data_IF_561931209174
#
_entry.id   IF_561931209174
#
_cell.length_a   1.000
_cell.length_b   1.000
_cell.length_c   1.000
_cell.angle_alpha   90.00
_cell.angle_beta   90.00
_cell.angle_gamma   90.00
#
_symmetry.space_group_name_H-M   'P 1'
#
loop_
_entity.id
_entity.type
_entity.pdbx_description
1 polymer ?
#
# COMPACT_ATOMS: atom_id res chain seq x y z
N UNK A 1 -5.24 -35.14 22.49
CA UNK A 1 -4.06 -34.06 22.29
C UNK A 1 -4.56 -34.15 23.49
N UNK A 2 -2.66 -34.24 24.78
CA UNK A 2 -2.62 -33.56 25.80
C UNK A 2 -2.05 -32.35 26.21
N UNK A 3 -1.30 -31.25 27.26
CA UNK A 3 -1.05 -30.68 27.56
C UNK A 3 0.39 -30.56 26.93
N UNK A 4 1.00 -31.75 26.59
CA UNK A 4 2.54 -32.02 26.06
C UNK A 4 2.69 -31.46 24.60
N UNK A 5 1.65 -32.03 24.05
CA UNK A 5 0.88 -31.89 22.38
C UNK A 5 1.03 -30.51 22.21
N UNK A 6 0.22 -30.25 23.26
CA UNK A 6 -0.20 -28.41 22.79
C UNK A 6 0.80 -27.68 22.95
N UNK A 7 1.84 -27.83 23.69
CA UNK A 7 3.13 -26.67 23.69
C UNK A 7 3.70 -27.01 22.94
N UNK A 8 4.02 -28.59 22.01
CA UNK A 8 4.99 -29.16 20.57
C UNK A 8 4.06 -28.28 19.33
N UNK A 9 2.82 -28.41 19.64
CA UNK A 9 2.26 -28.00 18.43
C UNK A 9 2.57 -26.27 18.84
N UNK A 10 2.62 -25.64 19.48
CA UNK A 10 2.71 -23.76 19.29
C UNK A 10 4.85 -23.66 19.16
N UNK A 11 5.15 -24.71 19.58
CA UNK A 11 6.44 -24.77 19.02
C UNK A 11 6.81 -24.71 17.59
N UNK A 12 6.15 -26.06 17.26
CA UNK A 12 6.42 -26.04 15.26
C UNK A 12 5.58 -24.98 14.98
N UNK A 13 4.38 -24.49 15.11
CA UNK A 13 3.86 -22.94 14.42
C UNK A 13 4.97 -22.01 14.47
N UNK A 14 6.12 -21.98 15.80
CA UNK A 14 6.86 -20.85 15.94
C UNK A 14 7.83 -21.00 14.80
N UNK A 15 8.40 -22.32 14.81
CA UNK A 15 9.33 -22.55 13.92
C UNK A 15 9.06 -22.70 12.61
N UNK A 16 8.05 -22.92 12.06
CA UNK A 16 7.25 -22.50 10.59
C UNK A 16 5.62 -22.65 10.45
N UNK A 17 5.20 -21.60 10.62
CA UNK A 17 4.39 -20.80 10.72
C UNK A 17 2.96 -20.95 9.37
N UNK A 18 3.55 -21.33 8.44
CA UNK A 18 3.24 -21.47 6.90
C UNK A 18 2.80 -23.26 6.93
N UNK A 19 3.35 -24.16 8.22
CA UNK A 19 2.69 -25.85 7.97
C UNK A 19 1.74 -26.06 7.72
N UNK A 20 1.09 -26.91 6.99
CA UNK A 20 0.00 -27.26 6.60
C UNK A 20 -0.42 -28.18 7.98
N UNK A 21 -1.92 -28.83 8.21
CA UNK A 21 -2.17 -29.01 8.99
C UNK A 21 -2.22 -30.65 9.09
N UNK A 22 -1.78 -30.84 7.62
CA UNK A 22 -0.81 -32.62 7.84
C UNK A 22 0.54 -32.66 8.33
N UNK A 23 1.29 -31.37 7.88
CA UNK A 23 2.79 -31.51 8.06
C UNK A 23 3.14 -31.50 9.42
N UNK A 24 1.77 -30.44 9.95
CA UNK A 24 1.97 -30.26 11.57
C UNK A 24 1.41 -31.75 12.48
N UNK A 25 0.52 -32.49 12.03
CA UNK A 25 0.18 -33.52 12.56
C UNK A 25 1.33 -34.66 12.46
N UNK A 26 2.08 -34.57 11.11
CA UNK A 26 3.45 -35.81 10.69
C UNK A 26 4.40 -35.04 11.44
N UNK A 27 4.90 -33.97 12.14
CA UNK A 27 5.72 -33.36 12.97
C UNK A 27 5.74 -33.58 14.26
N UNK A 28 3.91 -33.66 14.75
CA UNK A 28 3.68 -33.63 16.14
C UNK A 28 3.79 -35.19 16.84
N UNK A 29 4.24 -36.74 15.61
CA UNK A 29 3.85 -37.86 15.82
C UNK A 29 3.20 -38.54 16.49
N UNK A 30 1.82 -37.84 16.81
CA UNK A 30 1.07 -38.20 17.69
C UNK A 30 -0.62 -39.02 16.47
N UNK A 31 -0.57 -40.03 16.82
CA UNK A 31 -2.05 -40.68 16.20
C UNK A 31 -3.34 -39.86 16.34
N UNK A 32 -3.38 -38.89 15.43
CA UNK A 32 -4.74 -38.32 15.88
C UNK A 32 -5.37 -37.79 13.56
N UNK A 33 -6.52 -36.95 13.77
CA UNK A 33 -7.03 -36.43 13.03
C UNK A 33 -6.54 -35.09 12.48
N UNK A 34 -6.41 -34.99 11.19
CA UNK A 34 -6.40 -33.27 10.91
C UNK A 34 -7.23 -32.52 11.39
N UNK A 35 -8.54 -33.16 11.65
CA UNK A 35 -9.63 -31.97 12.08
C UNK A 35 -9.04 -31.97 13.99
N UNK A 36 -8.50 -32.72 14.28
CA UNK A 36 -8.25 -32.91 15.76
C UNK A 36 -6.79 -31.62 15.85
N UNK A 37 -5.99 -31.43 15.03
CA UNK A 37 -4.79 -30.59 14.84
C UNK A 37 -5.77 -29.24 14.97
N UNK A 38 -6.80 -29.05 13.88
CA UNK A 38 -7.28 -27.58 13.55
C UNK A 38 -8.22 -27.27 14.85
N UNK A 39 -8.63 -28.04 15.55
CA UNK A 39 -9.22 -27.92 16.87
C UNK A 39 -8.01 -27.59 17.56
N UNK A 40 -6.87 -28.41 17.89
CA UNK A 40 -6.34 -27.79 18.54
C UNK A 40 -5.51 -26.76 18.77
N UNK A 41 -4.88 -26.32 17.45
CA UNK A 41 -4.92 -25.06 17.10
C UNK A 41 -6.19 -23.43 17.42
N UNK A 42 -7.11 -24.02 17.09
CA UNK A 42 -8.39 -23.18 17.77
C UNK A 42 -8.11 -22.98 19.04
N UNK A 43 -7.91 -23.93 20.02
CA UNK A 43 -7.89 -23.86 21.71
C UNK A 43 -6.81 -23.31 22.36
N UNK A 44 -6.10 -23.03 21.41
CA UNK A 44 -4.40 -22.14 21.54
C UNK A 44 -4.83 -20.74 20.80
N UNK A 45 -6.04 -20.22 19.96
CA UNK A 45 -6.17 -19.39 19.69
C UNK A 45 -5.23 -18.37 18.52
N UNK A 46 -4.58 -19.87 17.77
CA UNK A 46 -3.67 -19.84 16.99
C UNK A 46 -4.98 -20.21 15.48
N UNK A 47 -4.69 -19.11 14.37
CA UNK A 47 -6.01 -19.13 13.18
C UNK A 47 -5.07 -18.55 12.41
N UNK A 48 -5.41 -19.34 10.98
CA UNK A 48 -5.03 -19.47 9.75
C UNK A 48 -5.10 -17.56 9.33
N UNK A 49 -4.20 -16.97 8.95
CA UNK A 49 -3.71 -15.53 8.20
C UNK A 49 -3.35 -15.81 6.95
N UNK A 50 -3.38 -14.34 6.36
CA UNK A 50 -3.02 -14.56 5.10
C UNK A 50 -1.63 -13.74 5.37
N UNK A 51 -0.70 -14.27 4.43
CA UNK A 51 0.62 -14.27 4.74
C UNK A 51 1.29 -12.73 4.20
N UNK A 52 1.81 -12.08 4.37
CA UNK A 52 2.33 -10.52 3.89
C UNK A 52 3.53 -11.25 3.55
N UNK A 53 3.37 -10.61 2.03
CA UNK A 53 4.81 -11.29 1.36
C UNK A 53 5.52 -10.01 0.72
N UNK A 54 6.63 -9.18 1.26
CA UNK A 54 7.68 -8.17 0.75
C UNK A 54 8.98 -9.62 0.23
N UNK A 55 9.64 -8.16 -0.30
CA UNK A 55 10.79 -8.46 -1.24
C UNK A 55 11.70 -8.80 0.01
N UNK A 56 12.82 -9.91 -0.37
CA UNK A 56 13.53 -10.59 0.50
C UNK A 56 14.38 -9.47 0.83
N UNK A 57 15.04 -9.03 -0.68
CA UNK A 57 16.22 -7.35 -0.11
C UNK A 57 15.79 -6.45 0.93
N UNK A 58 14.18 -6.26 1.32
CA UNK A 58 13.96 -5.43 2.21
C UNK A 58 14.29 -6.10 3.61
N UNK A 59 14.60 -7.20 4.14
CA UNK A 59 15.22 -7.51 5.32
C UNK A 59 16.44 -7.60 5.26
N UNK A 60 17.14 -7.04 4.32
CA UNK A 60 18.80 -6.90 4.51
C UNK A 60 19.50 -6.14 5.38
N UNK A 61 20.41 -5.84 5.89
CA UNK A 61 21.15 -5.17 7.46
C UNK A 61 21.11 -3.40 7.01
N UNK A 62 21.31 -3.62 5.57
CA UNK A 62 21.34 -2.00 4.88
C UNK A 62 20.14 -1.42 4.69
N UNK A 63 19.00 -2.26 4.55
CA UNK A 63 17.88 -1.78 4.25
C UNK A 63 17.21 -1.02 5.24
N UNK A 64 17.29 -2.17 6.29
CA UNK A 64 16.80 -2.10 7.48
C UNK A 64 17.28 -0.33 8.31
N UNK A 65 18.69 -0.27 8.23
CA UNK A 65 19.51 0.84 8.88
C UNK A 65 18.60 2.02 7.89
N UNK A 66 18.83 1.61 6.41
CA UNK A 66 18.20 3.35 6.08
C UNK A 66 16.66 3.90 6.16
N UNK A 67 15.85 2.27 6.62
CA UNK A 67 14.40 2.91 6.72
C UNK A 67 14.44 3.27 8.39
N UNK A 68 15.23 3.01 9.24
CA UNK A 68 15.48 3.26 10.91
C UNK A 68 16.00 4.68 10.59
N UNK A 69 16.94 4.83 9.42
CA UNK A 69 17.28 6.61 9.36
C UNK A 69 16.08 7.64 8.95
N UNK A 70 15.28 6.79 7.75
CA UNK A 70 14.36 7.67 7.30
C UNK A 70 13.26 7.82 8.42
N UNK A 71 12.46 7.12 9.11
CA UNK A 71 12.05 7.54 10.50
C UNK A 71 12.31 8.06 11.54
N UNK A 72 13.93 8.29 11.63
CA UNK A 72 14.40 9.32 12.98
C UNK A 72 14.11 10.74 11.84
N UNK A 73 14.25 10.93 10.80
CA UNK A 73 14.61 11.77 9.81
C UNK A 73 13.22 12.21 10.43
N UNK A 74 11.90 12.15 9.98
CA UNK A 74 10.80 12.20 9.67
C UNK A 74 10.45 12.72 11.16
N UNK A 75 10.55 12.08 12.26
CA UNK A 75 10.20 12.04 13.40
C UNK A 75 10.28 13.60 13.99
N UNK A 76 10.98 13.98 13.30
CA UNK A 76 11.30 15.55 13.56
C UNK A 76 10.85 16.20 12.80
N UNK A 77 10.19 16.46 11.98
CA UNK A 77 8.89 16.91 11.39
C UNK A 77 8.09 17.36 11.68
N UNK A 78 7.28 18.34 11.21
CA UNK A 78 5.79 18.40 11.86
C UNK A 78 5.08 17.99 10.45
N UNK A 79 4.06 16.61 10.74
CA UNK A 79 3.19 15.93 9.85
C UNK A 79 2.70 17.01 9.01
N UNK A 80 2.23 18.24 9.26
CA UNK A 80 1.58 18.94 8.14
C UNK A 80 2.36 19.34 6.81
N UNK A 81 3.94 19.16 7.25
CA UNK A 81 4.64 19.33 6.23
C UNK A 81 5.22 18.47 5.17
N UNK A 82 4.75 16.93 5.77
CA UNK A 82 5.05 16.00 4.85
C UNK A 82 4.43 15.76 3.44
N UNK A 83 4.43 15.58 2.25
CA UNK A 83 4.03 15.79 1.24
C UNK A 83 4.47 14.45 0.69
N UNK A 84 3.47 13.27 0.76
CA UNK A 84 3.70 11.75 0.43
C UNK A 84 2.93 11.83 -1.32
N UNK A 85 4.10 11.52 -2.23
CA UNK A 85 3.80 11.52 -4.15
C UNK A 85 3.82 10.32 -4.32
N UNK A 86 2.89 9.33 -5.43
CA UNK A 86 3.22 8.55 -6.10
C UNK A 86 2.41 8.20 -6.81
N UNK A 87 2.33 6.70 -7.58
CA UNK A 87 1.57 6.53 -9.32
C UNK A 87 1.18 5.51 -8.75
N UNK A 88 -0.47 5.58 -9.32
CA UNK A 88 -1.23 4.64 -9.64
C UNK A 88 -1.85 4.39 -11.15
N UNK A 89 -1.80 3.13 -11.16
CA UNK A 89 -2.71 2.91 -12.29
C UNK A 89 -3.81 2.43 -12.05
N UNK A 90 -4.75 3.16 -13.16
CA UNK A 90 -6.27 2.38 -13.25
C UNK A 90 -6.67 1.90 -14.43
N UNK A 91 -7.91 0.91 -14.75
CA UNK A 91 -8.16 0.96 -16.69
C UNK A 91 -9.72 0.40 -16.47
N UNK A 92 -10.33 0.56 -17.47
CA UNK A 92 -11.77 0.33 -18.04
C UNK A 92 -12.52 -0.95 -17.82
N UNK A 93 -10.78 -1.96 -17.23
CA UNK A 93 -11.49 -3.36 -16.90
C UNK A 93 -11.79 -3.99 -15.68
N UNK A 94 -11.86 -2.41 -14.71
CA UNK A 94 -11.71 -3.05 -12.69
C UNK A 94 -13.41 -3.13 -13.18
N UNK A 95 -13.58 -4.18 -11.82
CA UNK A 95 -14.69 -4.26 -11.23
C UNK A 95 -14.79 -4.92 -9.85
N UNK A 96 -15.67 -5.45 -9.54
CA UNK A 96 -16.11 -5.70 -8.28
C UNK A 96 -15.35 -7.60 -8.41
N UNK A 97 -14.63 -7.94 -7.48
CA UNK A 97 -13.54 -9.00 -7.39
C UNK A 97 -14.65 -10.21 -6.85
N UNK A 98 -15.36 -9.72 -6.01
CA UNK A 98 -16.20 -10.13 -4.97
C UNK A 98 -17.82 -10.69 -5.01
N UNK A 99 -18.83 -11.59 -4.87
CA UNK A 99 -19.92 -11.25 -4.73
C UNK A 99 -20.48 -12.29 -4.07
N UNK A 100 -21.85 -12.35 -3.40
CA UNK A 100 -22.42 -13.42 -2.64
C UNK A 100 -23.42 -14.13 -3.47
N UNK A 101 -23.41 -15.39 -3.23
CA UNK A 101 -24.07 -16.61 -3.64
C UNK A 101 -24.31 -17.83 -2.63
N UNK A 102 -25.65 -18.69 -3.16
CA UNK A 102 -25.86 -19.59 -1.67
C UNK A 102 -24.28 -20.46 -1.68
N UNK A 103 -24.68 -21.23 -0.47
CA UNK A 103 -23.08 -22.16 -0.67
C UNK A 103 -23.13 -23.65 -1.43
N UNK A 104 -21.95 -23.31 -1.78
CA UNK A 104 -21.64 -24.34 -3.16
C UNK A 104 -22.06 -23.79 -4.68
N UNK A 105 -22.40 -22.74 -4.62
CA UNK A 105 -22.67 -21.94 -5.47
C UNK A 105 -21.51 -20.79 -6.11
N UNK A 106 -20.82 -20.40 -7.47
CA UNK A 106 -20.26 -19.54 -7.94
C UNK A 106 -20.45 -18.20 -8.03
N UNK A 107 -20.06 -17.05 -7.42
CA UNK A 107 -20.44 -15.41 -8.66
C UNK A 107 -19.81 -15.54 -9.68
N UNK A 108 -20.51 -15.55 -11.04
CA UNK A 108 -19.74 -14.83 -12.21
C UNK A 108 -19.86 -13.56 -12.68
N UNK A 109 -19.44 -13.07 -13.22
CA UNK A 109 -19.00 -11.50 -14.11
C UNK A 109 -18.47 -11.51 -15.08
N UNK A 110 -18.48 -10.43 -16.08
CA UNK A 110 -17.76 -10.27 -17.13
C UNK A 110 -16.97 -9.33 -17.22
N UNK A 111 -15.79 -9.06 -17.39
CA UNK A 111 -14.96 -7.40 -17.89
C UNK A 111 -14.76 -7.84 -19.24
N UNK A 112 -14.76 -6.67 -19.78
CA UNK A 112 -13.65 -6.63 -21.57
C UNK A 112 -12.90 -6.93 -21.53
N UNK A 113 -12.84 -7.27 -22.68
CA UNK A 113 -11.06 -8.43 -23.07
C UNK A 113 -10.14 -7.52 -23.41
N UNK A 114 -10.23 -6.01 -23.70
CA UNK A 114 -9.69 -4.71 -23.75
C UNK A 114 -9.93 -4.17 -22.89
N UNK A 115 -9.24 -3.33 -22.42
CA UNK A 115 -8.96 -1.73 -21.64
C UNK A 115 -8.21 -0.55 -22.13
N UNK A 116 -8.67 0.22 -21.83
CA UNK A 116 -7.49 1.67 -21.47
C UNK A 116 -7.24 1.62 -20.23
N UNK A 117 -5.87 2.27 -19.98
CA UNK A 117 -5.56 2.49 -18.92
C UNK A 117 -4.77 3.81 -18.68
N UNK A 118 -5.18 4.39 -17.54
CA UNK A 118 -4.33 5.58 -16.98
C UNK A 118 -3.89 5.57 -16.05
N UNK A 119 -3.00 6.20 -15.47
CA UNK A 119 -1.82 6.91 -14.14
C UNK A 119 -2.51 8.12 -13.65
N UNK A 120 -2.98 7.63 -12.48
CA UNK A 120 -3.06 8.81 -11.82
C UNK A 120 -1.68 8.85 -10.73
N UNK A 121 -1.62 10.40 -10.49
CA UNK A 121 -0.66 10.94 -9.81
C UNK A 121 -0.90 11.85 -9.05
N UNK A 122 -1.10 12.01 -7.63
CA UNK A 122 -0.77 13.13 -6.67
C UNK A 122 0.04 12.97 -5.78
N UNK A 123 0.12 14.19 -4.88
CA UNK A 123 0.45 14.15 -3.31
C UNK A 123 -0.49 14.01 -2.32
N UNK A 124 -0.45 13.70 -1.03
CA UNK A 124 -1.17 13.09 0.44
C UNK A 124 -0.38 13.79 1.39
N UNK A 125 -1.04 14.78 2.10
CA UNK A 125 -0.91 15.00 2.89
C UNK A 125 -1.66 15.50 4.10
N UNK A 126 -1.45 15.74 5.40
CA UNK A 126 -2.10 15.40 6.55
C UNK A 126 -3.46 16.38 5.95
N UNK A 127 -3.55 17.08 5.25
CA UNK A 127 -4.83 18.16 5.32
C UNK A 127 -5.43 17.71 3.89
N UNK A 128 -5.33 16.64 3.10
CA UNK A 128 -5.91 16.40 2.15
C UNK A 128 -4.64 15.69 0.90
N UNK A 129 -5.53 15.56 -0.06
CA UNK A 129 -5.21 15.34 -1.50
C UNK A 129 -4.36 16.53 -2.05
N UNK A 130 -3.34 16.32 -2.67
CA UNK A 130 -2.71 17.42 -3.38
C UNK A 130 -2.43 17.07 -4.98
N UNK A 131 -2.31 17.77 -5.62
CA UNK A 131 -2.06 18.38 -7.40
C UNK A 131 -2.39 16.58 -7.84
N UNK A 132 -3.39 16.26 -7.75
CA UNK A 132 -3.83 15.15 -8.44
C UNK A 132 -3.96 15.30 -9.97
N UNK A 133 -3.37 14.55 -10.71
CA UNK A 133 -2.77 14.52 -12.58
C UNK A 133 -3.39 13.02 -12.94
N UNK A 134 -4.67 13.18 -14.15
CA UNK A 134 -5.07 11.96 -14.59
C UNK A 134 -3.95 12.17 -15.83
N UNK A 135 -3.80 11.02 -16.50
CA UNK A 135 -2.96 10.63 -18.30
C UNK A 135 -3.26 9.71 -18.47
N UNK A 136 -3.16 9.54 -19.69
CA UNK A 136 -2.95 8.01 -20.60
C UNK A 136 -1.62 7.56 -20.64
N UNK A 137 -1.35 6.37 -20.28
CA UNK A 137 0.08 5.62 -20.78
C UNK A 137 0.50 5.40 -19.29
N UNK A 138 2.14 5.09 -19.45
CA UNK A 138 2.74 5.06 -18.55
C UNK A 138 3.93 6.04 -18.18
N UNK A 139 4.23 6.40 -16.59
CA UNK A 139 4.89 7.38 -16.27
C UNK A 139 6.41 7.39 -16.46
N UNK A 140 7.28 8.07 -17.11
CA UNK A 140 8.33 8.33 -17.52
C UNK A 140 9.35 9.30 -16.79
N UNK A 141 10.81 9.37 -17.26
CA UNK A 141 11.37 11.03 -16.48
C UNK A 141 10.81 12.09 -17.04
N UNK A 142 9.99 12.22 -18.17
CA UNK A 142 9.54 13.37 -18.56
C UNK A 142 8.37 14.12 -18.17
N UNK A 143 7.15 12.57 -18.39
CA UNK A 143 5.95 12.85 -17.54
C UNK A 143 6.29 13.48 -15.86
N UNK A 144 6.74 13.02 -15.56
CA UNK A 144 6.68 12.79 -13.96
C UNK A 144 7.72 14.71 -13.82
N UNK A 145 8.44 14.89 -14.48
CA UNK A 145 8.95 15.88 -14.48
C UNK A 145 8.03 17.03 -14.76
N UNK A 146 7.12 17.18 -16.01
CA UNK A 146 6.07 17.96 -16.30
C UNK A 146 4.88 18.15 -15.41
N UNK A 147 4.33 16.80 -14.58
CA UNK A 147 3.95 16.70 -13.09
C UNK A 147 4.25 17.51 -12.04
N UNK A 148 5.91 17.86 -11.91
CA UNK A 148 6.08 18.01 -11.09
C UNK A 148 6.41 19.65 -10.85
N UNK A 149 6.53 20.50 -12.16
CA UNK A 149 6.60 21.19 -12.47
C UNK A 149 5.38 22.26 -12.72
N UNK A 150 4.44 21.97 -13.17
CA UNK A 150 3.42 22.41 -13.47
C UNK A 150 2.21 21.78 -12.37
N UNK A 151 2.19 20.76 -11.41
CA UNK A 151 0.84 20.19 -10.76
C UNK A 151 1.51 20.21 -9.19
N UNK A 152 2.88 19.89 -8.97
CA UNK A 152 3.33 19.87 -7.67
C UNK A 152 3.82 21.00 -7.08
N UNK A 153 4.62 21.61 -7.52
CA UNK A 153 5.36 22.73 -6.97
C UNK A 153 4.23 23.98 -7.12
N UNK A 154 3.70 24.11 -7.73
CA UNK A 154 2.72 25.22 -7.17
C UNK A 154 1.76 25.07 -6.15
N UNK A 155 1.88 23.89 -5.37
CA UNK A 155 0.95 23.18 -4.71
C UNK A 155 2.43 23.06 -3.05
N UNK A 156 3.43 22.84 -3.30
CA UNK A 156 4.30 23.56 -2.13
C UNK A 156 4.30 24.48 -2.27
N UNK A 157 4.95 24.58 -0.35
CA UNK A 157 5.39 25.74 0.30
C UNK A 157 6.88 25.50 1.31
N UNK A 158 7.44 26.49 1.74
CA UNK A 158 8.89 25.99 1.99
C UNK A 158 8.79 25.86 2.98
N UNK A 159 10.23 24.78 3.37
CA UNK A 159 9.86 23.72 4.80
C UNK A 159 9.27 22.66 4.18
N UNK A 160 8.43 22.49 3.32
CA UNK A 160 7.78 20.83 2.99
C UNK A 160 8.81 20.04 2.25
N UNK A 161 8.44 18.88 2.98
CA UNK A 161 9.45 17.58 2.40
C UNK A 161 8.73 16.75 1.78
N UNK A 162 9.25 16.40 0.67
CA UNK A 162 8.46 15.47 -0.52
C UNK A 162 9.16 14.46 -0.50
N UNK A 163 7.91 13.81 -0.18
CA UNK A 163 8.46 12.00 0.14
C UNK A 163 7.84 10.74 -1.20
N UNK A 164 9.06 10.39 -1.72
CA UNK A 164 8.43 9.37 -2.86
C UNK A 164 9.34 8.16 -3.22
N UNK A 165 9.01 7.18 -3.56
CA UNK A 165 10.02 5.97 -3.98
C UNK A 165 11.13 7.15 -4.36
N UNK A 166 12.01 5.29 -4.54
CA UNK A 166 13.42 5.42 -5.05
C UNK A 166 13.33 4.98 -6.88
N UNK A 167 12.28 5.45 -7.46
CA UNK A 167 12.36 4.83 -8.88
C UNK A 167 13.40 5.78 -9.62
N UNK A 168 13.63 5.71 -10.64
CA UNK A 168 14.63 6.22 -11.73
C UNK A 168 14.27 8.17 -11.77
N UNK A 169 13.04 8.28 -12.26
CA UNK A 169 11.92 9.37 -13.06
C UNK A 169 12.15 10.28 -11.75
N UNK A 170 12.27 10.06 -10.23
CA UNK A 170 11.88 10.52 -8.87
C UNK A 170 13.66 10.86 -8.43
N UNK A 171 14.19 10.21 -8.92
CA UNK A 171 15.99 10.86 -9.23
C UNK A 171 16.89 11.51 -10.31
N UNK A 172 15.94 12.22 -11.05
CA UNK A 172 16.23 13.12 -11.87
C UNK A 172 16.68 14.14 -11.33
N UNK A 173 17.66 14.68 -11.38
CA UNK A 173 18.42 15.98 -11.36
C UNK A 173 17.17 17.31 -11.50
N UNK A 174 16.58 17.36 -12.44
CA UNK A 174 15.60 18.62 -12.81
C UNK A 174 14.63 18.71 -12.03
N UNK A 175 14.10 17.19 -11.47
CA UNK A 175 13.36 16.93 -10.66
C UNK A 175 12.93 17.35 -9.09
N UNK A 176 14.34 16.83 -8.73
CA UNK A 176 14.96 17.66 -7.60
C UNK A 176 15.08 19.06 -7.97
N UNK A 177 15.84 19.31 -8.23
CA UNK A 177 16.45 20.84 -8.66
C UNK A 177 14.82 21.55 -8.52
N UNK A 178 13.83 21.53 -8.93
CA UNK A 178 12.48 21.93 -9.08
C UNK A 178 11.69 21.88 -8.40
N UNK A 179 11.57 21.26 -6.66
CA UNK A 179 11.02 20.81 -5.72
C UNK A 179 12.05 21.99 -4.85
N UNK A 180 12.88 22.04 -4.74
CA UNK A 180 14.29 22.32 -4.14
C UNK A 180 13.75 24.33 -4.06
N UNK A 181 14.05 24.28 -5.97
CA UNK A 181 13.61 25.72 -5.99
C UNK A 181 12.14 26.45 -5.68
N UNK A 182 11.71 25.80 -4.71
CA UNK A 182 10.34 25.88 -4.30
C UNK A 182 10.97 26.14 -2.94
N UNK A 183 11.70 25.59 -2.44
CA UNK A 183 12.01 25.89 -0.94
C UNK A 183 11.81 25.02 -0.02
N UNK A 184 11.70 23.30 -0.64
CA UNK A 184 10.77 22.54 -0.22
C UNK A 184 11.81 21.42 -0.19
N UNK A 185 12.13 20.40 0.39
CA UNK A 185 13.07 19.27 0.17
C UNK A 185 12.26 17.81 -0.26
N UNK A 186 13.48 16.81 -0.93
CA UNK A 186 13.09 15.29 -1.35
C UNK A 186 13.49 14.83 -0.07
N UNK A 187 13.11 13.94 0.20
CA UNK A 187 13.55 12.45 1.28
C UNK A 187 12.72 11.30 0.48
N UNK A 188 13.84 10.83 -0.54
CA UNK A 188 13.17 9.90 -0.62
C UNK A 188 13.56 8.05 0.18
N UNK A 189 12.64 7.67 -0.04
CA UNK A 189 11.96 6.47 0.37
C UNK A 189 13.29 5.39 0.29
N UNK A 190 13.59 4.79 1.13
CA UNK A 190 14.19 3.32 1.20
C UNK A 190 13.96 2.36 0.05
N UNK A 191 14.53 1.72 -0.41
CA UNK A 191 13.93 0.84 -1.91
C UNK A 191 12.79 -0.48 -0.99
N UNK A 192 12.00 -0.92 -1.36
CA UNK A 192 10.97 -1.61 -0.80
C UNK A 192 10.17 -1.40 0.61
N UNK A 193 9.65 -0.43 0.60
CA UNK A 193 9.67 0.70 1.81
C UNK A 193 8.01 1.15 1.75
N UNK A 194 7.44 0.55 0.30
CA UNK A 194 5.76 1.05 0.17
C UNK A 194 4.79 1.14 1.27
N UNK A 195 5.17 0.12 2.50
CA UNK A 195 4.61 0.30 4.27
C UNK A 195 4.80 1.31 4.71
N UNK A 196 5.72 2.43 4.19
CA UNK A 196 5.88 3.05 5.26
C UNK A 196 5.36 4.59 4.80
N UNK A 197 4.04 4.67 4.09
CA UNK A 197 3.61 5.72 3.08
C UNK A 197 2.38 5.55 2.83
N UNK A 198 1.53 6.54 3.63
CA UNK A 198 -0.26 6.59 3.48
C UNK A 198 -0.73 6.69 2.14
N UNK A 199 -0.34 6.79 0.90
CA UNK A 199 -0.89 6.96 -0.01
C UNK A 199 -1.44 5.62 -0.89
N UNK A 200 -0.50 4.71 -0.14
CA UNK A 200 -0.69 3.44 -0.82
C UNK A 200 -2.03 3.31 -0.43
N UNK A 201 -2.44 3.79 1.12
CA UNK A 201 -4.14 3.22 1.32
C UNK A 201 -4.56 4.22 0.49
N UNK A 202 -4.73 5.47 0.41
CA UNK A 202 -5.60 6.13 -0.49
C UNK A 202 -5.95 5.33 -1.56
N UNK A 203 -4.67 4.93 -2.15
CA UNK A 203 -4.92 4.61 -3.61
C UNK A 203 -5.79 2.82 -3.01
N UNK A 204 -5.65 2.68 -2.83
CA UNK A 204 -6.35 1.17 -2.15
C UNK A 204 -7.55 1.81 -2.10
N UNK A 205 -8.44 2.56 -1.03
CA UNK A 205 -9.59 2.65 -1.35
C UNK A 205 -10.17 3.58 -2.72
N UNK A 206 -9.40 4.48 -3.51
CA UNK A 206 -9.63 4.95 -4.83
C UNK A 206 -10.11 3.63 -5.45
N UNK A 207 -9.10 2.49 -5.59
CA UNK A 207 -9.38 1.53 -6.32
C UNK A 207 -10.47 0.81 -6.02
N UNK A 208 -10.72 0.47 -5.02
CA UNK A 208 -11.89 0.20 -4.42
C UNK A 208 -13.48 0.54 -5.05
N UNK A 209 -13.38 1.83 -4.83
CA UNK A 209 -14.81 2.92 -5.53
C UNK A 209 -14.46 2.66 -6.95
N UNK A 210 -13.16 2.58 -7.55
CA UNK A 210 -12.87 1.97 -9.11
C UNK A 210 -14.01 0.94 -9.62
N UNK A 211 -13.41 -0.19 -8.26
CA UNK A 211 -13.96 -1.43 -9.46
C UNK A 211 -16.00 -1.25 -8.87
N UNK A 212 -16.02 -0.28 -7.78
CA UNK A 212 -17.40 -0.20 -7.84
C UNK A 212 -18.12 0.30 -8.88
N UNK A 213 -17.69 1.26 -9.05
CA UNK A 213 -18.05 2.09 -10.51
C UNK A 213 -18.31 1.20 -12.00
N UNK A 214 -17.47 0.48 -11.80
CA UNK A 214 -17.14 -0.41 -12.97
C UNK A 214 -16.85 0.32 -14.35
N UNK A 215 -16.04 1.71 -14.60
CA UNK A 215 -16.42 2.35 -15.67
C UNK A 215 -15.86 1.80 -16.75
N UNK A 216 -15.75 1.97 -17.99
CA UNK A 216 -16.01 1.55 -19.32
C UNK A 216 -15.33 1.89 -20.34
N UNK A 217 -15.46 3.57 -19.92
CA UNK A 217 -14.33 4.73 -20.98
C UNK A 217 -13.52 5.33 -20.11
N UNK A 218 -12.18 5.94 -20.87
CA UNK A 218 -11.72 6.73 -20.34
C UNK A 218 -12.10 8.07 -19.49
N UNK A 219 -13.14 8.61 -19.87
CA UNK A 219 -14.20 9.78 -19.57
C UNK A 219 -14.82 9.33 -18.64
N UNK A 220 -15.62 7.87 -18.10
CA UNK A 220 -16.14 7.96 -17.21
C UNK A 220 -14.96 7.26 -15.84
N UNK A 221 -14.04 7.07 -16.13
CA UNK A 221 -13.09 6.25 -15.41
C UNK A 221 -12.55 7.44 -14.55
N UNK A 222 -11.91 8.59 -15.43
CA UNK A 222 -11.15 10.10 -14.91
C UNK A 222 -12.64 10.46 -14.45
N UNK A 223 -13.66 10.62 -14.33
CA UNK A 223 -14.60 11.09 -13.52
C UNK A 223 -14.91 10.51 -12.21
N UNK A 224 -14.65 9.06 -12.26
CA UNK A 224 -14.72 7.57 -11.36
C UNK A 224 -13.71 8.25 -10.33
N UNK A 225 -12.22 8.37 -10.90
CA UNK A 225 -11.02 9.19 -9.98
C UNK A 225 -11.20 10.57 -9.31
N UNK A 226 -11.79 11.68 -10.43
CA UNK A 226 -11.86 12.60 -9.72
C UNK A 226 -13.27 12.23 -8.25
N UNK A 227 -14.15 11.73 -8.30
CA UNK A 227 -15.34 11.43 -7.54
C UNK A 227 -14.63 10.69 -5.93
N UNK A 228 -13.95 9.70 -6.53
CA UNK A 228 -13.59 9.07 -5.45
C UNK A 228 -12.21 9.44 -4.74
N UNK A 229 -11.52 10.70 -4.98
CA UNK A 229 -10.64 11.42 -4.41
C UNK A 229 -11.21 12.80 -3.47
N UNK A 230 -12.44 13.07 -4.16
CA UNK A 230 -13.28 14.18 -3.33
C UNK A 230 -14.18 13.11 -2.39
N UNK A 231 -14.00 11.85 -2.17
CA UNK A 231 -14.90 11.20 -0.93
C UNK A 231 -14.06 11.21 0.08
N UNK A 232 -12.57 11.36 -0.29
CA UNK A 232 -11.26 10.99 0.93
C UNK A 232 -12.12 11.93 2.03
N UNK A 233 -12.04 11.46 3.17
CA UNK A 233 -12.20 12.55 4.49
C UNK A 233 -11.04 12.94 5.45
N UNK A 234 -11.47 13.79 6.06
CA UNK A 234 -9.52 13.89 6.61
C UNK A 234 -9.75 12.99 7.91
N UNK A 235 -10.90 11.95 7.94
CA UNK A 235 -10.63 10.88 9.08
C UNK A 235 -9.37 9.81 8.42
N UNK A 236 -10.19 9.48 6.92
CA UNK A 236 -9.35 8.46 6.25
C UNK A 236 -7.97 8.92 6.78
N UNK A 237 -7.93 10.10 6.59
CA UNK A 237 -6.21 10.56 6.48
C UNK A 237 -5.41 10.39 7.52
N UNK A 238 -6.03 10.53 8.75
CA UNK A 238 -5.54 10.77 9.94
C UNK A 238 -5.20 9.23 10.05
N UNK A 239 -6.15 8.48 10.09
CA UNK A 239 -6.12 7.06 9.65
C UNK A 239 -4.89 6.52 9.43
N UNK A 240 -4.61 6.74 7.57
CA UNK A 240 -3.67 6.66 7.32
C UNK A 240 -2.29 6.51 7.87
N UNK A 241 -2.32 7.76 8.25
CA UNK A 241 -1.25 8.64 8.66
C UNK A 241 -0.57 7.75 10.11
N UNK A 242 -1.43 7.68 10.80
CA UNK A 242 -1.45 7.24 11.95
C UNK A 242 -0.67 5.24 11.94
N UNK A 243 -1.24 4.67 10.92
CA UNK A 243 -1.30 3.39 10.63
C UNK A 243 0.03 2.99 9.56
N UNK A 244 0.25 4.07 8.51
CA UNK A 244 1.83 3.98 7.95
C UNK A 244 2.55 4.72 8.49
N UNK A 245 2.55 5.89 8.75
CA UNK A 245 3.46 7.41 8.78
C UNK A 245 3.35 7.59 10.50
N UNK A 246 3.39 6.48 11.25
CA UNK A 246 2.93 6.68 12.68
C UNK A 246 4.32 7.19 13.72
N UNK A 247 5.61 7.11 12.62
CA UNK A 247 6.61 7.62 13.11
C UNK A 247 6.89 8.92 12.66
N UNK A 248 5.78 9.29 11.90
CA UNK A 248 5.62 10.90 11.92
C UNK A 248 4.49 11.74 12.64
N UNK A 249 3.96 10.95 13.20
CA UNK A 249 2.88 11.57 14.26
C UNK A 249 3.12 11.46 15.93
N UNK A 250 4.64 11.15 16.12
CA UNK A 250 4.77 11.14 17.25
C UNK A 250 5.56 12.48 18.26
N UNK A 251 4.74 13.99 17.50
CA UNK A 251 5.18 15.11 18.60
C UNK A 251 3.79 15.13 19.14
#
# INVERSE_FOLDING_TARGET
>A
MGPADLRRLRELIADQPDATLEELRQRLGVACSIMAIARALRKLKITRKKKDLHAQGRDSPAVKRKRRAVRREVAGIDPQRLVFVDESGANTAMTRTYGRAPVGKRVHGSAPGHWDSVTLICGLRLSGVTAPVVFQGATNTAVFETYVRQALVPQLQAGDVVIWDNLKPHKAKAVVSAVEGAGAHVLPLPPWSSDMTPIEEMYSKVKGALRSVAARTTETLTAAIGSALHDISAQDILGWFQSRAAYAMQL
#
